data_IF_081413681802
#
_entry.id   IF_081413681802
#
_cell.length_a   1.000
_cell.length_b   1.000
_cell.length_c   1.000
_cell.angle_alpha   90.00
_cell.angle_beta   90.00
_cell.angle_gamma   90.00
#
_symmetry.space_group_name_H-M   'P 1'
#
loop_
_entity.id
_entity.type
_entity.pdbx_description
1 polymer ?
#
# COMPACT_ATOMS: atom_id res chain seq x y z
N UNK A 1 2.96 7.91 -10.83
CA UNK A 1 1.68 7.92 -10.56
C UNK A 1 1.06 8.75 -9.99
N UNK A 2 0.17 9.81 -9.88
CA UNK A 2 -0.90 10.47 -8.83
C UNK A 2 -1.31 9.90 -7.33
N UNK A 3 -0.95 10.74 -6.49
CA UNK A 3 -0.99 10.09 -5.36
C UNK A 3 -2.75 8.85 -5.12
N UNK A 4 -3.58 10.22 -5.65
CA UNK A 4 -5.08 9.59 -5.27
C UNK A 4 -5.06 8.16 -6.38
N UNK A 5 -4.31 7.89 -7.66
CA UNK A 5 -4.39 6.97 -8.07
C UNK A 5 -3.48 5.53 -7.42
N UNK A 6 -2.93 5.67 -6.34
CA UNK A 6 -1.81 5.03 -5.67
C UNK A 6 -2.66 4.72 -4.26
N UNK A 7 -3.47 5.17 -3.51
CA UNK A 7 -4.47 5.50 -2.46
C UNK A 7 -5.78 4.10 -3.47
N UNK A 8 -6.26 5.04 -4.85
CA UNK A 8 -7.33 4.30 -4.94
C UNK A 8 -7.07 2.72 -5.23
N UNK A 9 -5.77 2.38 -6.43
CA UNK A 9 -5.64 1.47 -6.45
C UNK A 9 -5.11 0.40 -5.78
N UNK A 10 -3.78 0.98 -4.45
CA UNK A 10 -3.45 0.24 -3.76
C UNK A 10 -4.85 -0.23 -2.23
N UNK A 11 -5.77 0.67 -2.03
CA UNK A 11 -7.07 0.36 -1.20
C UNK A 11 -8.05 -0.48 -2.06
N UNK A 12 -8.18 -0.40 -2.98
CA UNK A 12 -9.18 -1.54 -4.07
C UNK A 12 -8.04 -2.79 -4.18
N UNK A 13 -6.49 -3.16 -3.97
CA UNK A 13 -6.34 -4.23 -3.91
C UNK A 13 -6.30 -4.84 -2.73
N UNK A 14 -5.71 -4.16 -2.16
CA UNK A 14 -6.48 -4.22 -0.08
C UNK A 14 -7.24 -5.35 -0.16
N UNK A 15 -8.85 -4.43 -0.37
CA UNK A 15 -9.92 -5.09 -0.19
C UNK A 15 -9.92 -6.13 -0.83
N UNK A 16 -10.02 -6.25 -2.26
CA UNK A 16 -10.27 -7.52 -2.74
C UNK A 16 -9.14 -8.62 -2.29
N UNK A 17 -7.91 -8.47 -1.81
CA UNK A 17 -7.49 -9.87 -1.27
C UNK A 17 -7.99 -10.00 0.47
N UNK A 18 -8.70 -8.88 0.91
CA UNK A 18 -9.10 -9.29 2.03
C UNK A 18 -10.37 -9.97 1.94
N UNK A 19 -10.75 -9.47 0.87
CA UNK A 19 -12.49 -10.41 0.05
C UNK A 19 -12.03 -12.02 0.63
N UNK A 20 -11.06 -12.48 -1.14
CA UNK A 20 -10.79 -13.42 -1.60
C UNK A 20 -10.02 -14.19 -0.06
N UNK A 21 -9.72 -13.59 0.74
CA UNK A 21 -8.39 -14.42 2.07
C UNK A 21 -10.02 -14.94 2.73
N UNK A 22 -10.65 -13.87 3.00
CA UNK A 22 -12.02 -14.47 3.78
C UNK A 22 -13.13 -15.12 3.32
N UNK A 23 -13.34 -15.72 2.11
CA UNK A 23 -13.93 -16.31 1.00
C UNK A 23 -13.39 -17.45 1.64
N UNK A 24 -12.44 -18.40 1.06
CA UNK A 24 -11.35 -19.30 0.83
C UNK A 24 -10.87 -19.75 2.76
N UNK A 25 -10.60 -19.23 3.62
CA UNK A 25 -10.63 -19.46 5.16
C UNK A 25 -11.54 -19.73 5.76
N UNK A 26 -12.38 -19.06 5.69
CA UNK A 26 -14.10 -18.89 5.93
C UNK A 26 -15.05 -20.41 5.20
N UNK A 27 -14.68 -20.90 4.42
CA UNK A 27 -14.82 -21.53 3.62
C UNK A 27 -16.55 -21.49 2.96
N UNK A 28 -17.03 -19.58 2.71
CA UNK A 28 -18.29 -19.24 2.04
C UNK A 28 -19.47 -18.83 3.61
N UNK A 29 -18.76 -19.57 4.83
CA UNK A 29 -19.36 -18.76 5.93
C UNK A 29 -19.70 -16.99 5.55
N UNK A 30 -21.20 -16.76 5.25
CA UNK A 30 -21.18 -15.03 4.94
C UNK A 30 -21.03 -14.40 6.41
N UNK A 31 -21.59 -14.64 7.65
CA UNK A 31 -21.87 -13.98 8.72
C UNK A 31 -20.14 -13.90 9.27
N UNK A 32 -19.68 -15.06 9.46
CA UNK A 32 -18.24 -14.58 9.19
C UNK A 32 -17.37 -13.75 8.58
N UNK A 33 -17.65 -14.14 6.97
CA UNK A 33 -17.01 -13.39 6.13
C UNK A 33 -17.51 -11.32 6.64
N UNK A 34 -18.64 -11.30 6.49
CA UNK A 34 -19.06 -9.80 6.89
C UNK A 34 -18.39 -9.48 8.03
N UNK A 35 -17.93 -10.23 9.34
CA UNK A 35 -17.39 -9.66 10.16
C UNK A 35 -16.37 -8.94 10.59
N UNK A 36 -15.24 -10.22 9.48
CA UNK A 36 -13.73 -9.69 9.10
C UNK A 36 -13.64 -8.29 8.16
N UNK A 37 -15.02 -8.36 7.28
CA UNK A 37 -15.05 -6.99 6.65
C UNK A 37 -15.48 -6.16 7.63
N UNK A 38 -16.35 -5.77 8.34
CA UNK A 38 -16.79 -4.62 9.18
C UNK A 38 -15.34 -4.07 10.10
N UNK A 39 -14.50 -5.37 10.18
CA UNK A 39 -13.35 -4.94 11.14
C UNK A 39 -12.46 -4.49 10.96
N UNK A 40 -11.89 -5.01 9.79
CA UNK A 40 -10.80 -4.52 8.56
C UNK A 40 -11.15 -3.63 7.70
N UNK A 41 -12.03 -3.08 6.99
CA UNK A 41 -12.69 -2.19 6.38
C UNK A 41 -12.01 -0.61 6.76
N UNK A 42 -12.24 -0.41 8.20
CA UNK A 42 -11.66 0.71 8.61
C UNK A 42 -10.15 0.66 8.37
N UNK A 43 -9.46 0.14 9.20
CA UNK A 43 -8.13 -0.54 9.11
C UNK A 43 -7.51 -0.50 7.48
N UNK A 44 -8.08 -0.72 6.73
CA UNK A 44 -8.00 -1.06 5.53
C UNK A 44 -7.37 0.30 4.80
N UNK A 45 -8.69 1.04 4.87
CA UNK A 45 -8.89 2.59 4.52
C UNK A 45 -7.95 3.17 4.96
N UNK A 46 -7.47 3.27 6.34
CA UNK A 46 -6.40 4.31 6.54
C UNK A 46 -5.47 3.71 6.00
N UNK A 47 -4.88 2.80 6.22
CA UNK A 47 -3.55 2.27 5.42
C UNK A 47 -3.49 2.62 4.38
N UNK A 48 -4.23 2.87 2.98
CA UNK A 48 -4.71 3.20 2.29
C UNK A 48 -4.44 4.83 1.80
N UNK A 49 -5.01 5.52 3.01
CA UNK A 49 -4.34 6.47 2.64
C UNK A 49 -3.27 7.36 3.58
N UNK A 50 -2.71 6.11 4.27
CA UNK A 50 -1.35 6.28 4.94
C UNK A 50 0.07 6.59 3.84
N UNK A 51 -0.66 5.12 2.67
CA UNK A 51 0.52 4.82 1.92
C UNK A 51 0.05 6.18 0.96
N UNK A 52 -0.40 6.41 0.90
CA UNK A 52 -0.81 7.75 0.26
C UNK A 52 -0.23 8.66 0.25
N UNK A 53 -0.33 9.76 1.77
CA UNK A 53 0.31 10.28 2.31
C UNK A 53 1.74 10.33 2.45
N UNK A 54 2.48 9.44 2.44
CA UNK A 54 3.72 8.86 2.37
C UNK A 54 4.56 9.00 1.11
N UNK A 55 3.40 8.75 0.19
CA UNK A 55 4.03 8.95 -1.59
C UNK A 55 3.75 10.42 -1.46
N UNK A 56 2.89 11.27 -0.98
CA UNK A 56 2.83 12.33 -1.12
C UNK A 56 3.90 13.61 -0.59
N UNK A 57 4.21 13.21 0.32
CA UNK A 57 5.98 13.06 1.14
C UNK A 57 6.80 13.01 0.08
N UNK A 58 6.82 11.96 0.00
CA UNK A 58 8.27 11.50 -0.78
C UNK A 58 8.07 12.51 -2.34
N UNK A 59 6.93 12.80 -3.03
CA UNK A 59 7.04 13.39 -4.45
C UNK A 59 7.62 15.26 -3.80
N UNK A 60 7.55 15.51 -2.58
CA UNK A 60 7.88 17.22 -1.77
C UNK A 60 9.49 16.81 -1.80
N UNK A 61 9.81 16.13 -1.71
CA UNK A 61 11.79 15.85 -1.84
C UNK A 61 12.16 15.92 -3.05
N UNK A 62 13.48 16.95 -3.30
CA UNK A 62 14.14 17.35 -4.27
C UNK A 62 15.20 16.00 -4.58
N UNK A 63 15.38 15.01 -3.75
CA UNK A 63 16.48 14.02 -4.31
C UNK A 63 15.95 12.96 -5.31
N UNK A 64 16.15 12.35 -5.78
CA UNK A 64 15.16 11.21 -6.14
C UNK A 64 15.73 9.74 -5.57
N UNK A 65 16.89 9.85 -4.73
CA UNK A 65 17.00 8.52 -3.75
C UNK A 65 15.87 8.86 -2.47
N UNK A 66 15.96 10.25 -1.60
CA UNK A 66 14.95 10.42 -0.78
C UNK A 66 13.62 10.07 -1.51
N UNK A 67 12.77 10.57 -2.18
CA UNK A 67 12.23 9.71 -2.87
C UNK A 67 11.69 8.56 -2.72
N UNK A 68 12.95 7.97 -3.37
CA UNK A 68 12.76 6.53 -2.95
C UNK A 68 12.52 5.71 -1.37
N UNK A 69 13.46 6.28 -0.70
CA UNK A 69 13.23 5.79 0.93
C UNK A 69 12.18 5.90 1.59
N UNK A 70 11.27 7.25 0.85
CA UNK A 70 9.81 8.03 1.77
C UNK A 70 8.90 6.77 1.25
N UNK A 71 9.11 6.62 -0.61
CA UNK A 71 8.12 5.35 -0.82
C UNK A 71 7.97 3.82 -0.17
N UNK A 72 9.43 3.79 0.62
CA UNK A 72 9.60 2.51 1.30
C UNK A 72 8.85 2.29 2.60
N UNK A 73 9.16 4.20 3.48
CA UNK A 73 8.53 3.88 4.84
C UNK A 73 6.72 2.73 4.80
N UNK A 74 6.25 3.05 4.25
CA UNK A 74 4.44 2.36 3.91
C UNK A 74 4.91 0.57 4.60
N UNK A 75 5.94 0.39 3.58
CA UNK A 75 6.16 -1.38 3.44
C UNK A 75 7.54 -1.58 4.35
N UNK A 76 7.75 -0.76 5.46
CA UNK A 76 8.66 -0.97 6.14
C UNK A 76 7.82 -1.27 7.23
N UNK A 77 6.65 -0.22 7.67
CA UNK A 77 5.81 -0.23 8.53
C UNK A 77 5.24 -1.56 8.74
N UNK A 78 4.71 -1.81 7.81
CA UNK A 78 3.84 -3.14 7.41
C UNK A 78 4.14 -4.53 7.80
N UNK A 79 5.59 -4.29 7.19
CA UNK A 79 6.41 -5.65 7.74
C UNK A 79 6.52 -6.14 9.24
N UNK A 80 6.83 -4.50 9.76
CA UNK A 80 6.63 -4.75 11.24
C UNK A 80 5.12 -5.25 11.48
N UNK A 81 4.26 -5.20 11.12
CA UNK A 81 2.50 -5.14 11.41
C UNK A 81 2.68 -6.45 11.33
N UNK A 82 3.09 -6.82 9.67
CA UNK A 82 3.21 -8.46 9.74
C UNK A 82 4.04 -9.33 10.59
N UNK A 83 4.70 -9.18 10.79
CA UNK A 83 5.74 -9.71 11.62
C UNK A 83 5.57 -9.53 13.88
N UNK A 84 4.90 -8.85 14.06
CA UNK A 84 4.49 -8.50 15.57
C UNK A 84 3.24 -9.09 15.58
N UNK A 85 2.89 -9.28 16.67
CA UNK A 85 1.87 -9.93 17.51
C UNK A 85 1.17 -8.79 17.71
N UNK A 86 0.54 -8.10 16.93
CA UNK A 86 -0.32 -6.80 17.30
C UNK A 86 -1.94 -6.80 16.93
N UNK A 87 -2.48 -6.85 18.31
CA UNK A 87 -3.87 -7.14 18.20
C UNK A 87 -4.73 -5.95 18.19
N UNK A 88 -5.68 -5.56 17.66
CA UNK A 88 -7.02 -4.41 17.88
C UNK A 88 -8.26 -5.02 17.51
N UNK A 89 -8.95 -4.67 18.78
CA UNK A 89 -10.22 -5.19 18.96
C UNK A 89 -10.24 -6.83 19.16
N UNK A 90 -9.02 -7.25 19.69
CA UNK A 90 -9.33 -9.15 19.60
C UNK A 90 -8.61 -9.72 18.33
N UNK A 91 -8.62 -9.05 17.23
CA UNK A 91 -8.10 -9.32 15.92
C UNK A 91 -6.80 -9.17 15.62
N UNK A 92 -6.03 -10.15 15.06
CA UNK A 92 -5.44 -10.34 15.11
C UNK A 92 -4.60 -9.13 13.66
N UNK A 93 -3.90 -8.36 13.81
CA UNK A 93 -3.54 -7.14 12.80
C UNK A 93 -2.08 -7.76 11.39
N UNK A 94 -1.61 -8.76 12.23
CA UNK A 94 -0.69 -9.67 11.86
C UNK A 94 -1.24 -9.89 9.57
N UNK A 95 -1.87 -10.35 9.59
CA UNK A 95 -2.58 -10.14 8.49
C UNK A 95 -3.02 -9.30 7.41
N UNK A 96 -3.40 -7.58 8.11
CA UNK A 96 -3.56 -6.99 7.38
C UNK A 96 -1.94 -6.54 6.76
N UNK A 97 -1.12 -7.12 7.89
CA UNK A 97 0.04 -6.70 7.22
C UNK A 97 0.52 -7.15 6.45
N UNK A 98 0.88 -8.18 6.31
CA UNK A 98 0.49 -9.05 5.07
C UNK A 98 0.15 -8.60 3.88
N UNK A 99 -1.33 -8.50 3.84
CA UNK A 99 -2.53 -8.36 2.48
C UNK A 99 -1.54 -6.70 2.39
N UNK A 100 -1.41 -5.88 3.25
CA UNK A 100 -1.30 -4.63 2.94
C UNK A 100 0.34 -4.91 2.16
N UNK A 101 1.58 -5.36 2.77
CA UNK A 101 2.51 -5.44 1.95
C UNK A 101 2.16 -6.20 0.46
N UNK A 102 1.42 -7.03 0.11
CA UNK A 102 1.28 -7.07 -1.20
C UNK A 102 0.61 -6.16 -1.97
N UNK A 103 -0.23 -5.57 -1.55
CA UNK A 103 -1.49 -4.40 -1.90
C UNK A 103 0.27 -3.13 -2.22
N UNK A 104 0.59 -2.76 -1.24
CA UNK A 104 1.22 -1.68 -1.45
C UNK A 104 2.47 -1.65 -1.88
N UNK A 105 3.10 -2.71 -2.06
CA UNK A 105 4.06 -2.95 -2.54
C UNK A 105 4.52 -2.97 -4.23
N UNK A 106 3.09 -4.08 -4.56
CA UNK A 106 3.01 -3.92 -5.87
C UNK A 106 2.56 -2.21 -6.26
N UNK A 107 2.03 -0.96 -5.67
CA UNK A 107 1.76 0.16 -5.76
C UNK A 107 3.00 0.98 -5.78
N UNK A 108 3.03 1.04 -4.89
CA UNK A 108 4.74 1.81 -4.66
C UNK A 108 5.68 1.24 -5.97
N UNK A 109 5.87 0.33 -5.77
CA UNK A 109 7.12 -0.35 -7.26
C UNK A 109 6.32 0.21 -8.16
N UNK A 110 5.15 -0.01 -8.63
CA UNK A 110 4.80 0.91 -9.99
C UNK A 110 4.62 2.65 -10.15
N UNK A 111 5.04 2.88 -8.61
CA UNK A 111 5.09 4.35 -8.50
C UNK A 111 6.85 4.90 -8.78
N UNK A 112 7.87 3.68 -8.40
CA UNK A 112 8.86 3.97 -8.37
C UNK A 112 9.64 4.30 -10.00
N UNK A 113 9.14 2.70 -10.62
CA UNK A 113 9.45 2.31 -11.80
C UNK A 113 8.91 3.70 -12.68
N UNK A 114 7.87 3.99 -12.25
CA UNK A 114 7.40 5.57 -13.48
C UNK A 114 8.23 6.85 -12.47
N UNK A 115 8.62 6.91 -11.71
CA UNK A 115 10.10 7.83 -11.37
C UNK A 115 11.15 8.25 -12.33
N UNK A 116 11.50 6.83 -12.70
CA UNK A 116 12.78 6.71 -13.38
C UNK A 116 12.64 7.11 -14.88
N UNK A 117 11.29 6.60 -15.39
CA UNK A 117 10.96 6.97 -16.82
C UNK A 117 10.78 8.29 -17.17
N UNK A 118 10.73 9.37 -15.54
CA UNK A 118 10.05 11.12 -16.00
C UNK A 118 11.74 11.69 -15.79
N UNK A 119 12.89 10.83 -15.38
CA UNK A 119 14.19 11.32 -15.55
C UNK A 119 14.53 10.69 -16.87
N UNK A 120 14.41 9.85 -17.42
CA UNK A 120 15.30 9.91 -18.18
C UNK A 120 14.70 10.45 -19.50
N UNK A 121 13.65 10.85 -19.79
CA UNK A 121 12.86 11.68 -20.60
C UNK A 121 13.75 13.33 -20.07
N UNK A 122 13.51 13.79 -19.28
CA UNK A 122 14.30 15.55 -18.47
C UNK A 122 15.58 15.35 -18.99
N UNK A 123 16.47 14.14 -18.70
CA UNK A 123 18.05 14.11 -19.43
C UNK A 123 18.06 14.18 -20.54
N UNK A 124 17.27 13.62 -21.92
CA UNK A 124 17.12 13.56 -22.78
C UNK A 124 16.68 14.96 -23.58
N UNK A 125 16.12 15.43 -23.12
CA UNK A 125 15.16 16.87 -23.44
C UNK A 125 16.51 17.50 -23.28
N UNK A 126 17.10 17.66 -22.12
CA UNK A 126 18.84 18.54 -22.29
C UNK A 126 19.53 18.73 -22.77
N UNK A 127 19.95 17.10 -23.35
CA UNK A 127 20.72 17.00 -24.43
C UNK A 127 20.69 17.70 -25.74
N UNK A 128 19.75 17.85 -25.87
CA UNK A 128 19.11 18.10 -27.14
C UNK A 128 18.63 19.82 -27.72
N UNK A 129 18.93 20.67 -26.58
CA UNK A 129 19.13 21.90 -26.34
C UNK A 129 20.62 22.48 -26.44
#
# INVERSE_FOLDING_TARGET
MKTSKAITVGTTILLTNLIIYAVIVEKGDINTIGLIFVIFLIPAIVLGFLNGFFLDLANKRQKMIEKRIWSLIPILLLTILAIADFRLLHADMSFLGVLGLVAFGITNLIWNLKLNNKTDENTLHNKNQ
#
